data_IF_605127692216
#
_entry.id   IF_605127692216
#
_cell.length_a   1.000
_cell.length_b   1.000
_cell.length_c   1.000
_cell.angle_alpha   90.00
_cell.angle_beta   90.00
_cell.angle_gamma   90.00
#
_symmetry.space_group_name_H-M   'P 1'
#
loop_
_entity.id
_entity.type
_entity.pdbx_description
1 polymer ?
#
# COMPACT_ATOMS: atom_id res chain seq x y z
N UNK A 1 -7.46 29.72 -6.33
CA UNK A 1 -7.96 28.69 -5.47
C UNK A 1 -8.04 28.90 -3.91
N UNK A 2 -9.56 28.78 -3.71
CA UNK A 2 -9.62 29.16 -2.15
C UNK A 2 -9.64 28.26 -1.18
N UNK A 3 -9.59 26.83 -1.46
CA UNK A 3 -9.57 25.78 -1.14
C UNK A 3 -9.48 24.45 -1.44
N UNK A 4 -8.34 23.36 -0.76
CA UNK A 4 -8.62 21.96 -1.38
C UNK A 4 -8.76 21.34 0.10
N UNK A 5 -9.99 20.86 0.21
CA UNK A 5 -10.12 19.73 1.66
C UNK A 5 -10.42 18.86 1.27
N UNK A 6 -9.79 18.40 2.51
CA UNK A 6 -9.09 16.42 2.15
C UNK A 6 -10.76 16.09 2.92
N UNK A 7 -11.14 14.63 2.47
CA UNK A 7 -12.20 13.75 3.40
C UNK A 7 -11.57 12.80 3.59
N UNK A 8 -11.15 12.20 4.88
CA UNK A 8 -10.65 10.71 4.91
C UNK A 8 -11.65 9.94 5.73
N UNK A 9 -11.60 8.71 5.62
CA UNK A 9 -12.56 7.83 6.73
C UNK A 9 -11.82 7.66 7.97
N UNK A 10 -10.81 7.81 8.30
CA UNK A 10 -9.96 7.66 9.71
C UNK A 10 -8.48 8.30 9.23
N UNK A 11 -8.21 9.02 10.17
CA UNK A 11 -6.70 9.88 10.67
C UNK A 11 -5.84 9.15 11.20
N UNK A 12 -5.08 7.77 11.15
CA UNK A 12 -4.52 7.05 11.55
C UNK A 12 -2.56 7.26 11.15
N UNK A 13 -2.02 6.85 13.14
CA UNK A 13 -0.58 6.85 12.87
C UNK A 13 -0.03 5.81 12.04
N UNK A 14 0.99 5.84 11.33
CA UNK A 14 1.41 5.22 10.17
C UNK A 14 0.97 4.29 9.82
N UNK A 15 0.00 5.36 9.17
CA UNK A 15 -0.94 4.62 7.89
C UNK A 15 -0.72 5.07 6.06
N UNK A 16 -0.38 4.29 5.78
CA UNK A 16 -0.06 4.98 4.58
C UNK A 16 -1.16 6.41 3.70
N UNK A 17 -2.49 6.11 3.83
CA UNK A 17 -3.50 7.08 3.65
C UNK A 17 -3.09 8.45 4.48
N UNK A 18 -2.60 8.39 6.11
CA UNK A 18 -3.33 9.10 6.80
C UNK A 18 -1.64 9.73 6.42
N UNK A 19 -0.83 9.18 6.41
CA UNK A 19 0.71 9.89 5.74
C UNK A 19 0.54 11.23 4.61
N UNK A 20 -0.08 10.29 3.77
CA UNK A 20 -0.15 11.13 2.07
C UNK A 20 -0.96 12.11 2.59
N UNK A 21 -2.41 12.05 3.44
CA UNK A 21 -3.44 13.09 4.00
C UNK A 21 -2.39 14.33 4.10
N UNK A 22 -2.25 14.26 5.16
CA UNK A 22 -0.71 14.60 6.25
C UNK A 22 -0.34 15.78 5.16
N UNK A 23 0.48 14.57 4.42
CA UNK A 23 1.75 15.37 3.45
C UNK A 23 1.11 16.24 2.37
N UNK A 24 -0.29 15.82 1.49
CA UNK A 24 -1.07 16.77 1.00
C UNK A 24 -1.25 17.68 1.51
N UNK A 25 -1.82 18.01 2.85
CA UNK A 25 -2.35 19.42 3.50
C UNK A 25 -1.43 20.11 3.45
N UNK A 26 -0.21 19.42 3.78
CA UNK A 26 0.92 20.56 3.73
C UNK A 26 1.78 21.05 2.51
N UNK A 27 1.76 20.41 1.62
CA UNK A 27 1.73 20.41 -0.01
C UNK A 27 0.75 21.63 -0.29
N UNK A 28 -0.39 21.60 -0.38
CA UNK A 28 -0.91 22.41 -1.10
C UNK A 28 -0.94 24.06 0.08
N UNK A 29 -1.25 24.09 1.23
CA UNK A 29 -0.62 25.04 2.23
C UNK A 29 0.95 25.59 1.71
N UNK A 30 1.46 25.23 1.54
CA UNK A 30 2.67 25.49 1.07
C UNK A 30 2.40 26.15 -0.47
N UNK A 31 1.96 25.80 -1.26
CA UNK A 31 1.20 26.42 -2.43
C UNK A 31 1.01 27.54 -2.41
N UNK A 32 0.22 27.48 -0.89
CA UNK A 32 -0.62 29.08 -0.86
C UNK A 32 -2.34 29.16 -0.87
N UNK A 33 -2.82 28.03 -0.48
CA UNK A 33 -3.77 26.99 -0.62
C UNK A 33 -4.47 27.19 0.46
N UNK A 34 -5.91 27.20 0.96
CA UNK A 34 -6.55 26.71 2.12
C UNK A 34 -6.24 24.82 2.16
N UNK A 35 -6.02 24.70 3.28
CA UNK A 35 -6.52 22.86 3.07
C UNK A 35 -7.07 22.20 4.78
N UNK A 36 -7.78 21.80 4.67
CA UNK A 36 -8.40 20.97 6.27
C UNK A 36 -8.26 19.84 5.58
N UNK A 37 -8.02 18.86 6.94
CA UNK A 37 -8.77 17.41 6.82
C UNK A 37 -9.85 17.28 7.82
N UNK A 38 -11.43 16.44 6.98
CA UNK A 38 -12.23 16.34 7.26
C UNK A 38 -12.41 14.73 7.68
N UNK A 39 -12.34 14.15 8.68
CA UNK A 39 -12.67 13.09 8.96
C UNK A 39 -14.16 12.37 9.59
N UNK A 40 -14.45 11.13 9.51
CA UNK A 40 -15.46 10.27 10.36
C UNK A 40 -14.36 9.96 11.66
N UNK A 41 -13.45 9.46 11.71
CA UNK A 41 -12.96 9.32 13.06
C UNK A 41 -10.80 9.52 12.81
N UNK A 42 -10.80 9.76 13.56
CA UNK A 42 -9.12 10.39 14.21
C UNK A 42 -8.56 9.46 15.49
N UNK A 43 -7.47 8.71 14.89
CA UNK A 43 -6.90 8.29 16.62
C UNK A 43 -6.13 9.41 17.52
N UNK A 44 -6.18 9.72 18.83
CA UNK A 44 -5.89 10.82 19.89
C UNK A 44 -4.65 11.65 19.73
N UNK A 45 -4.08 10.49 18.63
CA UNK A 45 -2.42 11.33 18.40
C UNK A 45 -2.59 12.31 17.46
N UNK A 46 -3.33 12.45 16.39
CA UNK A 46 -3.50 13.04 15.32
C UNK A 46 -4.91 14.04 15.45
N UNK A 47 -5.66 13.94 16.47
CA UNK A 47 -7.11 14.78 16.78
C UNK A 47 -7.12 15.47 16.34
N UNK A 48 -6.08 16.29 16.79
CA UNK A 48 -6.08 18.26 16.58
C UNK A 48 -5.62 18.77 15.19
N UNK A 49 -5.25 17.35 14.27
CA UNK A 49 -4.54 17.75 12.91
C UNK A 49 -6.12 17.10 11.87
N UNK A 50 -7.40 17.25 12.56
CA UNK A 50 -8.55 17.13 11.85
C UNK A 50 -9.68 17.84 12.28
N UNK A 51 -11.18 17.86 11.51
CA UNK A 51 -11.95 17.99 12.31
C UNK A 51 -12.80 17.14 11.91
N UNK A 52 -14.35 16.56 12.37
CA UNK A 52 -15.08 15.76 11.92
C UNK A 52 -15.90 16.90 10.79
N UNK A 53 -16.17 15.39 9.56
CA UNK A 53 -16.82 15.65 8.56
C UNK A 53 -18.13 16.94 8.37
N UNK A 54 -19.22 16.28 8.98
CA UNK A 54 -20.48 16.86 9.33
C UNK A 54 -19.89 18.99 9.59
N UNK A 55 -18.94 19.03 9.87
CA UNK A 55 -18.95 20.43 10.42
C UNK A 55 -18.28 21.25 9.38
N UNK A 56 -17.86 20.51 8.10
CA UNK A 56 -17.38 20.66 7.09
C UNK A 56 -18.57 22.13 6.35
N UNK A 57 -19.83 21.98 6.64
CA UNK A 57 -20.71 22.95 5.80
C UNK A 57 -20.67 24.62 6.65
N UNK A 58 -20.03 24.30 8.32
CA UNK A 58 -19.99 25.80 8.58
C UNK A 58 -19.12 26.51 8.33
N UNK A 59 -17.86 26.16 7.28
CA UNK A 59 -16.51 26.67 6.93
C UNK A 59 -16.60 26.74 5.11
N UNK A 60 -17.19 26.09 4.39
CA UNK A 60 -17.69 25.82 3.00
C UNK A 60 -17.90 27.34 2.45
N UNK A 61 -16.58 27.26 1.48
CA UNK A 61 -16.79 28.94 0.53
C UNK A 61 -16.78 28.00 -0.95
N UNK A 62 -16.71 29.38 -1.75
CA UNK A 62 -17.52 28.93 -3.17
C UNK A 62 -16.18 28.95 -3.63
N UNK A 63 -15.76 27.70 -4.18
CA UNK A 63 -14.80 27.73 -4.98
C UNK A 63 -13.84 26.33 -4.52
N UNK A 64 -14.31 26.09 -3.12
CA UNK A 64 -13.55 25.02 -2.54
C UNK A 64 -13.78 23.76 -3.78
N UNK A 65 -12.28 22.92 -3.29
CA UNK A 65 -12.47 21.78 -3.85
C UNK A 65 -12.44 20.57 -3.47
N UNK A 66 -13.29 19.43 -3.07
CA UNK A 66 -13.10 18.56 -1.85
C UNK A 66 -12.48 17.37 -2.42
N UNK A 67 -11.32 16.88 -1.71
CA UNK A 67 -10.32 15.94 -2.01
C UNK A 67 -11.34 15.01 -0.85
N UNK A 68 -11.33 13.34 -1.80
CA UNK A 68 -11.74 12.31 -0.94
C UNK A 68 -10.66 11.25 -1.03
N UNK A 69 -9.99 11.11 0.34
CA UNK A 69 -9.02 9.54 0.11
C UNK A 69 -10.13 8.45 0.27
N UNK A 70 -10.20 7.45 -0.94
CA UNK A 70 -11.01 6.84 -0.98
C UNK A 70 -10.72 5.28 -0.94
N UNK A 71 -10.61 4.80 0.06
CA UNK A 71 -9.93 3.06 0.42
C UNK A 71 -10.57 2.33 1.45
N UNK A 72 -12.00 2.85 1.52
CA UNK A 72 -12.89 1.90 2.80
C UNK A 72 -13.99 2.62 2.64
N UNK A 73 -14.86 1.65 3.47
CA UNK A 73 -16.26 2.54 3.83
C UNK A 73 -16.89 3.33 4.73
N UNK A 74 -17.17 4.60 4.04
CA UNK A 74 -17.39 5.96 4.96
C UNK A 74 -18.65 6.70 4.73
N UNK A 75 -19.36 7.05 5.96
CA UNK A 75 -20.55 7.99 5.73
C UNK A 75 -19.95 9.57 5.25
N UNK A 76 -19.10 9.39 5.34
CA UNK A 76 -17.87 10.52 4.70
C UNK A 76 -18.81 10.35 2.97
N UNK A 77 -18.52 9.28 2.39
CA UNK A 77 -19.16 9.13 1.13
C UNK A 77 -20.10 9.45 0.80
N UNK A 78 -21.52 9.09 1.42
CA UNK A 78 -22.90 9.64 1.80
C UNK A 78 -23.09 11.21 2.03
N UNK A 79 -22.40 11.70 2.36
CA UNK A 79 -22.20 13.25 2.75
C UNK A 79 -21.72 14.00 1.80
N UNK A 80 -20.93 13.31 0.98
CA UNK A 80 -19.99 14.02 -0.16
C UNK A 80 -20.82 14.03 -1.64
N UNK A 81 -22.06 12.82 -1.75
CA UNK A 81 -22.72 12.90 -2.48
C UNK A 81 -23.97 13.85 -2.59
N UNK A 82 -24.01 13.96 -1.40
CA UNK A 82 -24.40 15.48 -1.24
C UNK A 82 -24.67 16.78 -1.12
N UNK A 83 -22.96 17.06 -1.77
CA UNK A 83 -22.09 18.42 -1.86
C UNK A 83 -22.39 19.21 -3.25
N UNK A 84 -22.19 20.24 -3.61
CA UNK A 84 -22.21 21.24 -4.54
C UNK A 84 -21.32 21.05 -5.20
N UNK A 85 -19.92 21.34 -4.34
CA UNK A 85 -18.37 21.54 -4.71
C UNK A 85 -18.04 20.67 -5.65
N UNK A 86 -16.92 20.62 -6.19
CA UNK A 86 -16.76 19.93 -7.73
C UNK A 86 -15.24 19.31 -6.41
N UNK A 87 -15.93 17.49 -6.55
CA UNK A 87 -15.60 16.79 -6.18
C UNK A 87 -14.36 15.95 -6.74
N UNK A 88 -13.17 15.98 -6.03
CA UNK A 88 -12.31 14.74 -6.95
C UNK A 88 -11.68 13.49 -5.47
N UNK A 89 -11.82 12.81 -6.45
CA UNK A 89 -11.72 11.27 -5.70
C UNK A 89 -9.98 10.92 -6.39
N UNK A 90 -9.55 10.74 -4.75
CA UNK A 90 -7.84 10.12 -4.44
C UNK A 90 -7.99 8.61 -3.62
N UNK A 91 -8.17 7.37 -5.23
CA UNK A 91 -8.46 6.02 -5.03
C UNK A 91 -7.55 5.67 -4.58
N UNK A 92 -7.04 5.00 -3.56
CA UNK A 92 -6.13 3.75 -2.67
C UNK A 92 -6.70 2.33 -3.23
N UNK A 93 -7.69 2.21 -3.74
CA UNK A 93 -8.01 0.87 -4.75
C UNK A 93 -8.99 -0.24 -2.75
N UNK A 94 -10.16 -0.31 -3.42
CA UNK A 94 -10.76 -1.73 -3.31
C UNK A 94 -10.94 -2.70 -3.20
N UNK A 95 -10.31 -3.70 -2.06
CA UNK A 95 -9.60 -5.24 -2.42
C UNK A 95 -11.98 -6.15 -2.55
N UNK A 96 -11.55 -6.63 -3.96
CA UNK A 96 -13.12 -7.19 -4.58
C UNK A 96 -13.43 -8.28 -2.68
N UNK A 97 -14.80 -8.06 -2.76
CA UNK A 97 -15.52 -9.11 -1.40
C UNK A 97 -15.11 -10.57 -1.87
N UNK A 98 -15.36 -10.66 -2.94
CA UNK A 98 -14.94 -12.20 -3.12
C UNK A 98 -13.70 -12.56 -2.44
N UNK A 99 -12.20 -12.10 -1.77
CA UNK A 99 -11.49 -12.67 -1.23
C UNK A 99 -11.76 -13.08 0.23
N UNK A 100 -12.49 -11.95 1.02
CA UNK A 100 -12.42 -12.47 2.33
C UNK A 100 -14.16 -13.17 2.59
N UNK A 101 -15.28 -13.66 1.19
CA UNK A 101 -16.04 -14.92 1.36
C UNK A 101 -15.46 -16.10 2.24
N UNK A 102 -16.41 -16.50 2.96
CA UNK A 102 -16.01 -17.79 3.82
C UNK A 102 -14.71 -17.36 4.91
N UNK A 103 -14.22 -16.15 4.93
CA UNK A 103 -13.27 -15.79 6.34
C UNK A 103 -13.64 -15.21 7.26
N UNK A 104 -14.31 -13.96 6.72
CA UNK A 104 -15.00 -13.11 7.49
C UNK A 104 -16.11 -12.11 6.39
N UNK A 105 -17.27 -12.25 7.34
CA UNK A 105 -18.39 -11.79 6.47
C UNK A 105 -18.44 -10.51 7.04
N UNK A 106 -18.22 -9.85 7.73
CA UNK A 106 -18.20 -8.58 8.32
C UNK A 106 -17.05 -7.44 7.55
N UNK A 107 -16.36 -8.23 7.53
CA UNK A 107 -15.33 -7.52 6.11
C UNK A 107 -15.64 -7.65 4.78
N UNK A 108 -15.96 -8.83 4.27
CA UNK A 108 -17.03 -8.66 2.89
C UNK A 108 -17.87 -7.99 3.10
N UNK A 109 -19.29 -7.51 3.59
CA UNK A 109 -19.79 -7.04 3.72
C UNK A 109 -19.18 -5.20 3.82
N UNK A 110 -18.50 -4.53 4.41
CA UNK A 110 -17.65 -3.41 4.37
C UNK A 110 -17.51 -3.06 2.97
N UNK A 111 -16.36 -4.11 2.08
CA UNK A 111 -15.72 -4.10 1.28
C UNK A 111 -16.61 -3.84 0.23
N UNK A 112 -17.86 -4.63 -0.09
CA UNK A 112 -19.17 -4.43 -0.58
C UNK A 112 -19.66 -3.07 -0.89
N UNK A 113 -20.34 -2.40 0.64
CA UNK A 113 -20.64 -1.01 0.29
C UNK A 113 -19.35 -0.04 0.01
N UNK A 114 -18.15 -0.49 0.35
CA UNK A 114 -17.00 0.68 -0.11
C UNK A 114 -16.97 0.49 -1.61
N UNK A 115 -16.81 -0.85 -2.38
CA UNK A 115 -17.10 -0.60 -3.81
C UNK A 115 -18.22 -0.16 -4.48
N UNK A 116 -19.63 0.41 -3.47
CA UNK A 116 -21.12 0.58 -4.30
C UNK A 116 -20.89 1.84 -3.80
N UNK A 117 -19.81 2.68 -2.83
CA UNK A 117 -19.58 3.92 -2.60
C UNK A 117 -18.98 4.51 -4.01
N UNK A 118 -17.41 4.05 -4.34
CA UNK A 118 -16.77 4.10 -5.32
C UNK A 118 -17.84 4.04 -6.51
N UNK A 119 -18.66 3.47 -6.76
CA UNK A 119 -19.67 2.77 -7.85
C UNK A 119 -20.22 4.18 -7.87
N UNK A 120 -20.93 5.02 -7.11
CA UNK A 120 -22.13 5.77 -6.85
C UNK A 120 -21.09 7.43 -7.09
N UNK A 121 -19.76 7.25 -6.25
CA UNK A 121 -19.00 8.63 -6.23
C UNK A 121 -18.29 8.97 -7.95
N UNK A 122 -17.73 7.90 -8.49
CA UNK A 122 -17.13 8.05 -9.36
C UNK A 122 -17.68 8.51 -11.09
N UNK A 123 -18.99 8.52 -11.27
CA UNK A 123 -19.83 9.04 -11.98
C UNK A 123 -19.82 10.79 -11.63
N UNK A 124 -19.79 11.27 -10.40
CA UNK A 124 -19.99 12.54 -10.03
C UNK A 124 -18.54 13.30 -10.05
N UNK A 125 -17.46 12.40 -9.72
CA UNK A 125 -16.09 13.19 -9.66
C UNK A 125 -15.89 13.95 -10.92
N UNK A 126 -15.79 15.01 -10.84
CA UNK A 126 -14.76 16.36 -11.57
C UNK A 126 -13.44 15.53 -12.54
N UNK A 127 -13.01 14.86 -11.63
CA UNK A 127 -11.31 14.14 -11.36
C UNK A 127 -11.17 13.06 -10.65
N UNK A 128 -10.24 11.84 -11.13
CA UNK A 128 -10.18 10.89 -10.66
C UNK A 128 -8.65 10.77 -10.61
N UNK A 129 -8.19 10.58 -8.92
CA UNK A 129 -6.57 11.04 -9.06
C UNK A 129 -6.52 9.47 -8.70
N UNK A 130 -5.72 8.36 -8.88
CA UNK A 130 -5.16 6.98 -8.75
C UNK A 130 -3.68 6.80 -8.58
N UNK A 131 -3.43 5.92 -7.35
CA UNK A 131 -2.19 5.59 -7.27
C UNK A 131 -1.57 5.16 -8.67
N UNK A 132 -2.37 3.91 -9.16
CA UNK A 132 -1.97 3.76 -10.30
C UNK A 132 -2.42 3.51 -12.04
N UNK A 133 -2.14 3.15 -12.93
CA UNK A 133 -3.00 2.97 -13.95
C UNK A 133 -4.29 2.02 -13.98
N UNK A 134 -3.86 0.85 -13.44
CA UNK A 134 -4.90 -0.09 -12.64
C UNK A 134 -5.93 0.51 -11.94
N UNK A 135 -5.45 0.98 -11.08
CA UNK A 135 -7.00 1.76 -10.13
C UNK A 135 -7.86 2.84 -11.23
N UNK A 136 -7.18 3.86 -11.94
CA UNK A 136 -7.54 4.46 -12.73
C UNK A 136 -8.41 3.55 -13.74
N UNK A 137 -7.92 2.47 -14.56
CA UNK A 137 -8.48 2.06 -15.30
C UNK A 137 -10.35 1.49 -13.98
N UNK A 138 -9.92 1.35 -13.30
CA UNK A 138 -10.94 0.81 -12.07
C UNK A 138 -12.35 2.10 -12.27
N UNK A 139 -11.59 3.26 -11.79
CA UNK A 139 -12.19 4.82 -11.98
C UNK A 139 -13.03 4.52 -13.23
N UNK A 140 -12.50 4.86 -14.60
CA UNK A 140 -13.07 5.07 -15.68
C UNK A 140 -13.97 3.91 -15.82
N UNK A 141 -13.72 2.66 -15.57
CA UNK A 141 -14.93 1.66 -15.73
C UNK A 141 -16.20 2.03 -14.72
N UNK A 142 -15.82 2.83 -13.82
CA UNK A 142 -16.83 2.93 -12.66
C UNK A 142 -17.71 4.59 -13.13
N UNK A 143 -17.14 5.15 -14.54
CA UNK A 143 -17.69 6.45 -14.89
C UNK A 143 -16.87 7.65 -14.70
N UNK A 144 -16.22 7.58 -13.81
CA UNK A 144 -15.14 8.55 -14.17
C UNK A 144 -14.58 9.13 -15.06
N UNK A 145 -14.80 10.51 -15.88
CA UNK A 145 -14.88 10.82 -17.12
C UNK A 145 -13.24 11.05 -17.02
N UNK A 146 -12.37 11.70 -16.60
CA UNK A 146 -11.37 12.52 -16.28
C UNK A 146 -10.25 11.48 -15.17
N UNK A 147 -9.13 11.34 -15.31
CA UNK A 147 -8.25 10.26 -14.67
C UNK A 147 -6.98 11.23 -14.49
N UNK A 148 -6.47 10.89 -13.63
CA UNK A 148 -5.02 11.05 -13.27
C UNK A 148 -4.40 9.54 -12.89
N UNK A 149 -2.92 9.51 -13.18
CA UNK A 149 -2.03 8.74 -12.20
C UNK A 149 -1.18 9.44 -11.69
N UNK A 150 -1.38 9.41 -9.89
CA UNK A 150 -0.34 10.18 -9.56
C UNK A 150 -0.10 9.40 -7.84
N UNK A 151 0.81 8.87 -8.20
CA UNK A 151 1.22 7.85 -6.70
C UNK A 151 1.28 8.30 -5.58
N UNK A 152 0.53 7.36 -4.52
CA UNK A 152 0.36 8.02 -2.89
C UNK A 152 2.02 8.56 -2.56
N UNK A 153 2.36 9.85 -1.88
CA UNK A 153 3.32 10.34 -1.09
C UNK A 153 3.56 8.98 -0.15
N UNK A 154 4.50 8.75 -0.01
CA UNK A 154 5.72 7.79 0.94
C UNK A 154 6.06 8.85 1.58
N UNK A 155 5.94 8.95 2.99
CA UNK A 155 6.68 9.87 3.56
C UNK A 155 7.78 9.27 4.74
N UNK A 156 8.55 8.47 3.81
CA UNK A 156 9.65 7.86 4.06
C UNK A 156 11.08 7.85 3.68
N UNK A 157 10.85 9.22 3.56
CA UNK A 157 12.58 9.99 2.57
C UNK A 157 13.37 9.46 4.41
N UNK A 158 14.36 8.86 3.76
CA UNK A 158 15.77 7.88 4.60
C UNK A 158 14.65 7.35 6.07
N UNK A 159 13.90 6.69 5.63
CA UNK A 159 13.27 5.71 6.97
C UNK A 159 14.56 4.36 7.05
N UNK A 160 14.69 3.59 5.74
CA UNK A 160 15.48 2.79 5.62
C UNK A 160 17.32 3.28 6.29
N UNK A 161 17.53 4.29 6.25
CA UNK A 161 18.73 4.78 7.39
C UNK A 161 18.42 4.67 8.81
N UNK A 162 17.66 4.53 9.19
CA UNK A 162 17.03 4.40 10.59
C UNK A 162 17.09 3.10 10.92
N UNK A 163 17.98 2.42 10.86
CA UNK A 163 17.73 0.72 11.83
C UNK A 163 17.86 1.08 13.01
N UNK A 164 16.73 -0.03 13.22
CA UNK A 164 17.06 -0.55 14.84
C UNK A 164 18.23 -1.56 15.02
N UNK A 165 19.15 -1.65 15.40
CA UNK A 165 20.31 -2.25 15.62
C UNK A 165 20.01 -3.53 16.49
N UNK A 166 19.58 -3.14 17.09
CA UNK A 166 19.19 -3.86 18.30
C UNK A 166 18.10 -5.19 17.93
N UNK A 167 17.00 -4.80 17.30
CA UNK A 167 16.10 -6.03 16.73
C UNK A 167 16.97 -6.03 15.42
N UNK A 168 17.85 -5.41 14.53
CA UNK A 168 18.68 -6.54 13.82
C UNK A 168 19.39 -7.28 14.30
N UNK A 169 20.05 -6.92 15.02
CA UNK A 169 20.89 -8.30 15.90
C UNK A 169 20.09 -9.75 16.16
N UNK A 170 18.60 -9.11 16.76
CA UNK A 170 18.00 -10.23 17.72
C UNK A 170 17.45 -11.38 16.28
N UNK A 171 17.38 -10.63 15.03
CA UNK A 171 16.62 -11.18 13.88
C UNK A 171 18.24 -12.13 13.09
N UNK A 172 19.11 -10.81 13.05
CA UNK A 172 20.81 -11.92 12.46
C UNK A 172 20.41 -13.36 13.34
N UNK A 173 20.74 -13.17 14.59
CA UNK A 173 21.05 -14.45 15.67
C UNK A 173 20.00 -15.09 15.70
N UNK A 174 18.82 -15.36 15.08
CA UNK A 174 17.78 -16.44 15.15
C UNK A 174 18.44 -17.13 13.68
N UNK A 175 18.77 -16.65 12.77
CA UNK A 175 19.31 -17.57 11.11
C UNK A 175 20.26 -17.85 11.12
N UNK A 176 21.15 -16.92 11.45
CA UNK A 176 22.46 -17.43 11.23
C UNK A 176 23.22 -16.80 10.01
N UNK A 177 23.09 -17.59 9.01
CA UNK A 177 23.66 -17.45 7.06
C UNK A 177 22.54 -18.31 6.33
N UNK A 178 21.44 -18.41 7.12
CA UNK A 178 20.44 -19.19 6.19
C UNK A 178 19.45 -18.20 5.36
N UNK A 179 19.15 -18.48 4.79
CA UNK A 179 18.36 -17.76 2.98
C UNK A 179 16.84 -17.15 4.14
N UNK A 180 16.69 -15.82 4.39
CA UNK A 180 15.55 -14.77 4.52
C UNK A 180 14.79 -14.59 3.76
N UNK A 181 13.40 -14.65 3.62
CA UNK A 181 11.98 -14.16 2.88
C UNK A 181 11.50 -13.08 3.34
N UNK A 182 11.26 -12.17 2.82
CA UNK A 182 10.49 -11.16 3.18
C UNK A 182 9.13 -11.02 2.33
N UNK A 183 8.27 -10.71 3.45
CA UNK A 183 6.75 -10.13 3.26
C UNK A 183 6.34 -9.07 4.15
N UNK A 184 5.99 -7.70 3.26
CA UNK A 184 5.36 -7.11 4.32
C UNK A 184 4.30 -6.57 4.19
N UNK A 185 2.89 -6.41 4.59
CA UNK A 185 1.67 -6.03 4.21
C UNK A 185 0.73 -7.00 5.18
N UNK A 186 -0.45 -6.50 5.50
CA UNK A 186 -1.79 -7.30 6.31
C UNK A 186 -1.60 -8.53 6.22
N UNK A 187 -1.84 -9.30 7.08
CA UNK A 187 -1.94 -10.87 7.05
C UNK A 187 -3.64 -10.82 6.78
N UNK A 188 -4.05 -10.80 5.18
CA UNK A 188 -5.96 -11.08 4.70
C UNK A 188 -5.56 -11.81 3.17
N UNK A 189 -6.66 -12.73 3.30
CA UNK A 189 -6.55 -13.76 2.15
C UNK A 189 -6.30 -12.58 0.67
N UNK A 190 -6.84 -11.57 0.43
CA UNK A 190 -5.96 -10.70 -0.86
C UNK A 190 -4.02 -10.82 -1.33
N UNK A 191 -3.53 -11.10 -0.05
CA UNK A 191 -1.87 -10.98 -0.30
C UNK A 191 -1.75 -12.65 -0.05
N UNK A 192 -2.42 -13.70 0.21
CA UNK A 192 -1.95 -14.81 0.18
C UNK A 192 -0.70 -15.45 0.69
N UNK A 193 -0.73 -15.05 2.09
CA UNK A 193 0.62 -15.70 2.48
C UNK A 193 0.72 -17.40 2.77
N UNK A 194 0.18 -17.77 2.78
CA UNK A 194 -0.38 -19.14 2.72
C UNK A 194 0.90 -20.30 1.49
N UNK A 195 0.59 -19.11 -0.16
CA UNK A 195 1.46 -19.73 -1.01
C UNK A 195 2.65 -19.16 -0.65
N UNK A 196 3.36 -18.46 0.44
CA UNK A 196 4.23 -18.02 0.96
C UNK A 196 4.86 -19.26 2.19
N UNK A 197 4.10 -19.80 2.57
CA UNK A 197 4.22 -21.06 3.54
C UNK A 197 4.38 -22.40 2.31
N UNK A 198 3.93 -22.30 1.37
CA UNK A 198 4.27 -23.61 0.75
C UNK A 198 5.36 -23.28 -0.26
N UNK A 199 5.59 -22.22 -0.20
CA UNK A 199 6.91 -21.67 -1.21
C UNK A 199 8.01 -21.96 -0.15
N UNK A 200 8.40 -20.94 1.08
CA UNK A 200 8.95 -22.10 2.10
C UNK A 200 9.18 -23.47 2.47
N UNK A 201 7.94 -24.20 2.48
CA UNK A 201 8.47 -25.48 2.79
C UNK A 201 9.46 -26.37 1.46
N UNK A 202 8.97 -25.64 0.42
CA UNK A 202 9.52 -26.16 -0.88
C UNK A 202 10.95 -25.83 -1.22
N UNK A 203 11.37 -24.70 -0.18
CA UNK A 203 12.57 -23.78 -0.70
C UNK A 203 13.37 -24.61 0.32
N UNK A 204 12.85 -24.85 1.45
CA UNK A 204 14.26 -25.42 3.00
C UNK A 204 14.07 -27.02 2.31
N UNK A 205 13.08 -27.80 1.30
CA UNK A 205 13.50 -29.28 0.93
C UNK A 205 14.35 -29.08 -0.16
N UNK A 206 14.58 -28.31 -0.66
CA UNK A 206 15.04 -28.26 -2.00
C UNK A 206 16.50 -27.44 -1.70
N UNK A 207 16.91 -26.21 -1.21
CA UNK A 207 17.92 -25.02 -1.34
C UNK A 207 18.82 -24.71 -0.27
N UNK A 208 17.90 -24.70 0.76
CA UNK A 208 18.30 -23.95 2.32
C UNK A 208 17.23 -24.51 3.48
N UNK A 209 17.44 -25.89 4.27
CA UNK A 209 17.28 -26.31 5.09
C UNK A 209 16.74 -25.55 6.01
N UNK A 210 17.43 -24.28 6.65
CA UNK A 210 17.39 -23.73 7.56
C UNK A 210 16.74 -22.17 7.36
N UNK A 211 16.48 -21.99 5.77
CA UNK A 211 15.71 -20.73 5.34
C UNK A 211 14.19 -20.47 6.35
N UNK A 212 14.33 -18.97 6.46
CA UNK A 212 12.97 -18.52 7.15
C UNK A 212 12.23 -17.84 6.68
N UNK A 213 10.66 -17.49 6.59
CA UNK A 213 9.79 -16.46 6.49
C UNK A 213 9.51 -15.50 7.62
N UNK A 214 9.89 -14.37 7.08
CA UNK A 214 9.38 -12.95 7.80
C UNK A 214 8.00 -12.65 6.88
N UNK A 215 6.70 -12.79 7.93
CA UNK A 215 5.97 -12.41 7.47
C UNK A 215 5.54 -10.91 8.60
N UNK A 216 5.37 -10.04 8.16
CA UNK A 216 5.13 -8.47 8.97
C UNK A 216 4.00 -7.84 8.46
N UNK A 217 3.23 -7.19 9.40
CA UNK A 217 1.74 -6.61 8.79
C UNK A 217 0.56 -6.81 9.88
N UNK A 218 -0.34 -6.02 10.10
CA UNK A 218 -1.14 -6.62 11.22
C UNK A 218 -2.12 -7.77 10.37
N UNK A 219 -2.61 -8.31 11.44
CA UNK A 219 -3.16 -9.50 11.17
C UNK A 219 -4.87 -9.16 11.18
N UNK A 220 -5.56 -8.80 9.80
CA UNK A 220 -6.98 -7.77 9.73
C UNK A 220 -7.83 -8.79 9.49
N UNK A 221 -7.27 -10.29 9.25
CA UNK A 221 -8.40 -11.22 9.00
C UNK A 221 -7.86 -12.41 9.86
N UNK A 222 -8.77 -12.90 11.47
CA UNK A 222 -8.15 -13.25 12.37
C UNK A 222 -8.23 -14.77 12.13
N UNK A 223 -9.20 -15.36 11.51
CA UNK A 223 -9.41 -16.46 11.05
C UNK A 223 -8.37 -17.01 9.65
N UNK A 224 -8.07 -16.30 9.06
CA UNK A 224 -7.25 -16.17 7.65
C UNK A 224 -5.78 -16.62 7.96
N UNK A 225 -4.96 -15.41 9.24
CA UNK A 225 -4.26 -15.52 10.13
C UNK A 225 -3.97 -17.30 10.74
N UNK A 226 -4.89 -17.48 11.32
CA UNK A 226 -4.81 -19.02 12.26
C UNK A 226 -4.37 -19.65 11.28
N UNK A 227 -5.56 -19.97 10.17
CA UNK A 227 -5.20 -20.74 9.03
C UNK A 227 -3.87 -20.88 8.92
N UNK A 228 -3.29 -19.49 8.24
CA UNK A 228 -1.83 -19.21 7.55
C UNK A 228 -1.47 -20.12 8.49
N UNK A 229 -0.73 -19.42 10.21
CA UNK A 229 -0.11 -20.21 11.00
C UNK A 229 -0.27 -21.21 11.44
N UNK A 230 -1.37 -22.50 11.70
CA UNK A 230 -1.79 -23.43 11.29
C UNK A 230 -1.15 -24.30 10.34
N UNK A 231 -1.15 -24.24 9.72
CA UNK A 231 -0.64 -24.33 8.03
C UNK A 231 0.79 -24.25 8.03
N UNK A 232 1.68 -23.58 8.27
CA UNK A 232 3.23 -23.60 8.80
C UNK A 232 3.26 -24.69 10.06
N UNK A 233 2.04 -24.44 11.01
CA UNK A 233 2.77 -25.99 11.63
C UNK A 233 2.38 -27.13 11.46
N UNK A 234 1.52 -27.54 10.33
CA UNK A 234 1.34 -28.68 9.86
C UNK A 234 2.27 -29.77 8.84
N UNK A 235 2.99 -28.25 8.07
CA UNK A 235 4.00 -28.31 6.87
C UNK A 235 5.34 -28.46 8.34
N UNK A 236 5.20 -28.69 9.45
CA UNK A 236 6.66 -28.17 10.35
C UNK A 236 7.37 -27.33 9.92
N UNK A 237 6.94 -26.40 9.68
CA UNK A 237 7.80 -24.84 9.62
C UNK A 237 7.83 -24.27 11.21
N UNK A 238 7.53 -24.87 12.02
CA UNK A 238 7.12 -24.03 13.78
C UNK A 238 8.64 -23.59 13.72
N UNK A 239 8.76 -22.32 14.27
CA UNK A 239 9.48 -21.85 14.26
C UNK A 239 10.57 -21.32 12.85
N UNK A 240 10.61 -22.00 11.25
CA UNK A 240 10.66 -20.97 10.42
C UNK A 240 10.18 -19.99 9.93
N UNK A 241 8.83 -19.49 10.27
CA UNK A 241 7.72 -18.74 10.02
C UNK A 241 8.08 -17.87 10.89
N UNK A 242 8.37 -16.52 11.12
CA UNK A 242 8.01 -15.45 11.89
C UNK A 242 6.92 -14.47 11.54
N UNK A 243 6.79 -13.97 12.66
CA UNK A 243 5.72 -12.71 12.81
C UNK A 243 5.64 -11.56 13.57
N UNK A 244 5.65 -10.32 12.45
CA UNK A 244 5.99 -9.36 13.07
C UNK A 244 5.22 -8.07 12.78
N UNK A 245 4.74 -7.82 14.42
CA UNK A 245 3.05 -7.06 14.42
C UNK A 245 3.71 -5.96 14.95
N UNK A 246 3.55 -4.30 14.90
CA UNK A 246 3.29 -2.98 15.81
C UNK A 246 4.61 -2.81 15.46
N UNK A 247 5.28 -2.91 14.82
CA UNK A 247 6.94 -2.26 14.21
C UNK A 247 6.37 -0.87 14.48
N UNK A 248 7.93 -0.02 14.61
CA UNK A 248 8.38 1.06 14.63
C UNK A 248 8.77 1.18 12.85
N UNK A 249 8.85 2.07 12.17
CA UNK A 249 9.69 2.52 11.07
C UNK A 249 11.18 1.91 11.40
N UNK A 250 11.64 1.93 12.64
CA UNK A 250 13.03 1.73 12.79
C UNK A 250 13.39 0.40 12.80
N UNK A 251 12.62 -0.03 13.54
CA UNK A 251 12.05 -1.66 13.92
C UNK A 251 12.14 -2.62 12.08
N UNK A 252 11.02 -1.75 11.39
CA UNK A 252 10.82 -2.40 10.02
C UNK A 252 11.91 -2.06 9.01
N UNK A 253 12.18 -1.20 9.63
CA UNK A 253 13.85 -1.06 8.64
C UNK A 253 14.87 -2.27 8.78
N UNK A 254 14.82 -2.57 9.87
CA UNK A 254 15.31 -3.82 10.71
C UNK A 254 15.14 -4.71 9.94
N UNK A 255 13.83 -5.43 9.67
CA UNK A 255 13.59 -6.69 9.16
C UNK A 255 14.03 -6.46 7.60
N UNK A 256 13.73 -5.25 6.76
CA UNK A 256 14.52 -5.23 5.69
C UNK A 256 15.92 -5.33 5.49
N UNK A 257 16.51 -4.82 6.38
CA UNK A 257 17.79 -5.19 6.35
C UNK A 257 18.20 -6.29 6.58
N UNK A 258 17.48 -7.29 7.23
CA UNK A 258 17.77 -8.56 7.81
C UNK A 258 17.12 -9.23 6.47
N UNK A 259 16.49 -9.14 5.50
CA UNK A 259 16.21 -10.11 4.70
C UNK A 259 17.30 -10.20 3.48
N UNK A 260 17.07 -11.41 2.92
CA UNK A 260 17.41 -11.91 1.40
C UNK A 260 17.17 -11.40 0.18
N UNK A 261 15.17 -11.83 0.58
CA UNK A 261 14.77 -11.61 -1.03
C UNK A 261 13.33 -10.78 -0.92
N UNK A 262 12.96 -10.34 -0.90
CA UNK A 262 11.68 -9.66 -0.73
C UNK A 262 10.42 -10.57 -1.77
N UNK A 263 9.45 -10.98 -1.58
CA UNK A 263 8.54 -11.88 -2.18
C UNK A 263 6.82 -11.91 -1.89
N UNK A 264 6.38 -11.63 -2.85
CA UNK A 264 5.50 -10.99 -3.00
C UNK A 264 4.14 -11.94 -4.25
N UNK A 265 3.34 -12.31 -3.31
CA UNK A 265 2.03 -13.24 -4.03
C UNK A 265 0.93 -12.63 -4.21
N UNK A 266 0.47 -11.41 -3.44
CA UNK A 266 -0.74 -10.64 -3.61
C UNK A 266 -1.44 -11.45 -4.87
N UNK A 267 -2.44 -11.39 -4.44
CA UNK A 267 -3.25 -11.61 -6.18
C UNK A 267 -3.97 -10.08 -5.88
N UNK A 268 -4.16 -9.32 -5.65
CA UNK A 268 -4.79 -8.07 -5.63
C UNK A 268 -3.80 -6.85 -4.80
N UNK A 269 -3.65 -6.09 -5.87
CA UNK A 269 -2.60 -5.07 -5.25
C UNK A 269 -3.09 -3.72 -5.99
N UNK A 270 -3.53 -2.07 -5.19
CA UNK A 270 -3.79 -1.31 -6.11
C UNK A 270 -2.55 -0.16 -6.22
N UNK A 271 -1.40 -0.68 -5.41
CA UNK A 271 -0.04 0.18 -5.81
C UNK A 271 1.27 -0.95 -5.28
N UNK A 272 1.34 -1.44 -4.05
CA UNK A 272 1.96 -2.33 -3.39
C UNK A 272 3.38 -1.50 -3.13
N UNK A 273 3.32 -0.46 -1.87
CA UNK A 273 4.30 0.29 -0.69
C UNK A 273 5.43 -0.12 -0.91
N UNK A 274 5.04 -2.14 -0.10
CA UNK A 274 5.93 -2.83 -0.29
C UNK A 274 7.40 -3.23 -0.85
N UNK A 275 6.86 -3.11 -2.02
CA UNK A 275 7.93 -2.96 -3.28
C UNK A 275 8.88 -1.97 -3.17
N UNK A 276 8.16 -0.69 -3.10
CA UNK A 276 9.15 0.40 -3.50
C UNK A 276 10.10 0.36 -1.83
N UNK A 277 9.42 0.14 -0.94
CA UNK A 277 10.35 -0.02 0.18
C UNK A 277 11.57 -1.14 0.29
N UNK A 278 10.98 -2.36 -0.22
CA UNK A 278 12.22 -3.15 -0.86
C UNK A 278 13.32 -2.66 -1.58
N UNK A 279 12.69 -2.19 -2.88
CA UNK A 279 13.80 -1.13 -3.44
C UNK A 279 14.63 0.02 -2.74
N UNK A 280 14.02 0.62 -2.07
CA UNK A 280 15.31 1.61 -1.38
C UNK A 280 15.73 0.70 0.14
N UNK A 281 15.48 -0.43 0.55
CA UNK A 281 16.42 -1.28 1.24
C UNK A 281 17.66 -1.75 0.25
N UNK A 282 17.63 -2.21 -0.68
CA UNK A 282 18.23 -2.69 -1.62
C UNK A 282 18.14 -4.31 -1.67
N UNK A 283 16.74 -4.34 -1.72
CA UNK A 283 16.36 -5.75 -1.58
C UNK A 283 15.70 -6.42 -3.00
N UNK A 284 16.84 -7.43 -3.70
CA UNK A 284 15.74 -8.17 -4.56
C UNK A 284 14.62 -8.22 -4.92
N UNK A 285 14.03 -8.53 -5.35
CA UNK A 285 12.29 -8.60 -5.39
C UNK A 285 11.55 -9.62 -6.32
N UNK A 286 11.06 -11.03 -5.55
CA UNK A 286 10.60 -11.52 -6.63
C UNK A 286 9.13 -11.27 -6.47
N UNK A 287 8.20 -11.10 -7.23
CA UNK A 287 6.63 -11.06 -7.27
C UNK A 287 5.68 -11.52 -8.29
N UNK A 288 4.54 -11.69 -7.60
CA UNK A 288 3.19 -12.74 -8.61
C UNK A 288 2.39 -10.82 -9.43
N UNK A 289 2.24 -11.24 -10.63
CA UNK A 289 1.74 -10.21 -11.96
C UNK A 289 0.18 -9.85 -11.39
N UNK A 290 0.01 -9.49 -10.32
CA UNK A 290 -1.41 -9.20 -9.70
C UNK A 290 -1.83 -7.85 -9.97
N UNK A 291 -2.96 -6.92 -10.38
CA UNK A 291 -3.31 -5.80 -9.90
C UNK A 291 -2.30 -4.83 -10.75
N UNK A 292 -2.07 -3.68 -9.57
CA UNK A 292 -0.81 -2.88 -10.00
C UNK A 292 0.73 -3.71 -9.89
N UNK A 293 0.70 -4.30 -9.30
CA UNK A 293 1.96 -5.22 -9.12
C UNK A 293 3.26 -4.99 -9.92
N UNK A 294 2.95 -5.98 -11.37
CA UNK A 294 3.74 -4.92 -13.39
C UNK A 294 4.26 -4.07 -13.55
N UNK A 295 2.98 -2.73 -13.05
CA UNK A 295 3.64 -1.32 -13.08
C UNK A 295 4.20 -0.71 -12.28
N UNK A 296 3.92 -0.83 -10.60
CA UNK A 296 5.03 -0.61 -9.38
C UNK A 296 6.25 -0.98 -9.76
N UNK A 297 6.40 -2.39 -10.49
CA UNK A 297 7.80 -3.20 -9.96
C UNK A 297 9.02 -2.74 -11.76
N UNK A 298 7.93 -2.40 -12.15
CA UNK A 298 8.82 -2.73 -13.52
C UNK A 298 9.88 -3.72 -14.06
N UNK A 299 11.13 -3.47 -14.09
CA UNK A 299 12.40 -4.11 -14.03
C UNK A 299 13.09 -4.71 -13.36
N UNK A 300 12.11 -3.62 -12.22
CA UNK A 300 13.16 -4.08 -10.65
C UNK A 300 13.25 -5.47 -10.29
N UNK A 301 12.67 -6.11 -10.63
CA UNK A 301 12.34 -7.59 -9.84
C UNK A 301 12.17 -8.85 -10.64
N UNK A 302 12.14 -10.22 -10.08
CA UNK A 302 11.40 -11.16 -10.96
C UNK A 302 9.97 -11.52 -11.18
N UNK A 303 9.12 -10.39 -12.26
CA UNK A 303 7.74 -10.85 -12.17
C UNK A 303 7.53 -11.99 -12.63
N UNK A 304 6.67 -12.86 -11.96
CA UNK A 304 5.78 -14.56 -12.44
C UNK A 304 4.68 -13.95 -12.52
N UNK A 305 4.57 -14.64 -13.55
CA UNK A 305 3.20 -14.92 -14.41
C UNK A 305 2.15 -16.15 -13.21
N UNK A 306 2.91 -17.15 -12.74
CA UNK A 306 2.42 -17.66 -11.87
C UNK A 306 3.18 -17.81 -10.68
N UNK A 307 2.27 -18.23 -9.42
CA UNK A 307 2.67 -18.26 -8.43
C UNK A 307 2.71 -19.87 -7.83
N UNK A 308 2.91 -20.77 -8.39
CA UNK A 308 2.82 -21.90 -7.92
C UNK A 308 4.42 -21.64 -6.56
N UNK A 309 4.08 -22.76 -5.91
CA UNK A 309 5.07 -22.39 -4.63
C UNK A 309 6.35 -23.36 -5.31
N UNK A 310 6.89 -23.96 -6.16
CA UNK A 310 7.78 -24.33 -6.69
C UNK A 310 8.64 -23.30 -7.80
N UNK A 311 7.57 -22.73 -8.07
CA UNK A 311 8.26 -21.33 -9.00
C UNK A 311 8.69 -20.40 -8.14
N UNK A 312 8.03 -20.37 -7.52
CA UNK A 312 8.19 -19.13 -6.20
C UNK A 312 9.52 -19.60 -5.47
N UNK A 313 9.60 -20.64 -5.33
CA UNK A 313 10.86 -21.17 -4.82
C UNK A 313 11.87 -21.35 -5.43
N UNK A 314 11.88 -21.38 -6.70
CA UNK A 314 13.39 -21.29 -7.76
C UNK A 314 13.71 -20.08 -7.69
N UNK A 315 12.47 -19.08 -7.97
CA UNK A 315 13.15 -17.69 -8.29
C UNK A 315 13.76 -17.02 -7.33
N UNK A 316 13.12 -17.71 -5.86
CA UNK A 316 14.03 -17.24 -4.63
C UNK A 316 15.55 -17.87 -4.62
N UNK A 317 15.65 -18.83 -4.84
CA UNK A 317 16.89 -19.25 -5.58
C UNK A 317 17.91 -18.91 -6.21
N UNK A 318 17.40 -18.43 -7.55
CA UNK A 318 17.73 -18.47 -8.65
C UNK A 318 18.51 -16.27 -8.09
N UNK A 319 17.38 -15.60 -7.17
CA UNK A 319 17.95 -14.51 -6.70
C UNK A 319 18.96 -14.75 -5.38
N UNK A 320 19.20 -15.61 -5.17
CA UNK A 320 19.78 -15.57 -4.03
C UNK A 320 21.29 -16.33 -4.18
N UNK A 321 22.05 -16.90 -5.40
CA UNK A 321 22.53 -17.73 -5.63
C UNK A 321 23.12 -17.16 -6.87
N UNK A 322 22.41 -16.02 -7.61
CA UNK A 322 22.76 -15.68 -8.91
C UNK A 322 23.27 -14.12 -8.75
N UNK A 323 24.49 -13.76 -7.88
CA UNK A 323 24.77 -12.35 -7.88
C UNK A 323 24.63 -10.89 -8.73
N UNK A 324 24.75 -11.60 -10.19
CA UNK A 324 24.70 -10.92 -11.35
C UNK A 324 23.64 -10.28 -11.62
N UNK A 325 22.83 -11.08 -11.42
CA UNK A 325 21.35 -11.17 -11.45
C UNK A 325 20.91 -10.18 -10.33
N UNK A 326 21.17 -10.56 -9.22
CA UNK A 326 20.61 -9.71 -7.63
C UNK A 326 20.89 -8.62 -7.99
N UNK A 327 23.00 -8.06 -8.21
CA UNK A 327 23.11 -6.49 -8.14
C UNK A 327 22.27 -5.75 -9.35
N UNK A 328 22.04 -6.19 -10.73
CA UNK A 328 21.08 -6.12 -11.46
C UNK A 328 19.84 -5.50 -11.76
N UNK A 329 19.14 -6.36 -10.77
CA UNK A 329 17.46 -5.88 -9.94
C UNK A 329 17.77 -5.13 -9.01
N UNK A 330 18.38 -4.58 -8.12
CA UNK A 330 18.64 -4.23 -7.14
C UNK A 330 19.09 -2.61 -7.84
N UNK A 331 19.96 -2.69 -9.09
CA UNK A 331 20.45 -1.35 -9.61
C UNK A 331 18.84 -0.56 -10.33
N UNK A 332 18.15 -1.37 -10.77
CA UNK A 332 17.09 -1.34 -11.55
C UNK A 332 16.01 -0.68 -10.30
N UNK A 333 15.57 -1.09 -9.27
CA UNK A 333 15.23 -0.86 -8.18
C UNK A 333 15.44 0.74 -7.99
N UNK A 334 16.85 0.94 -7.39
CA UNK A 334 17.25 2.42 -7.26
C UNK A 334 16.67 3.30 -8.69
N UNK A 335 16.77 2.68 -10.05
CA UNK A 335 16.25 3.62 -10.53
C UNK A 335 14.93 3.31 -11.06
N UNK A 336 14.33 2.60 -10.13
CA UNK A 336 12.80 3.02 -10.25
C UNK A 336 12.23 3.82 -9.42
N UNK A 337 12.69 3.78 -8.03
CA UNK A 337 12.31 4.83 -6.78
C UNK A 337 12.49 6.24 -7.80
N UNK A 338 13.68 7.14 -8.33
CA UNK A 338 13.67 8.23 -9.00
C UNK A 338 11.99 8.28 -9.78
N UNK A 339 11.41 7.14 -10.29
CA UNK A 339 9.89 7.72 -10.54
C UNK A 339 8.75 8.02 -9.40
N UNK A 340 9.00 7.28 -8.46
CA UNK A 340 7.93 7.78 -7.55
C UNK A 340 8.78 8.99 -6.05
N UNK A 341 9.62 9.70 -7.05
CA UNK A 341 9.83 10.79 -5.76
C UNK A 341 9.02 11.54 -5.10
N UNK A 342 8.74 12.00 -3.83
CA UNK A 342 8.02 12.86 -3.19
C UNK A 342 7.60 13.96 -3.73
N UNK A 343 8.75 14.87 -4.10
CA UNK A 343 9.05 16.11 -4.54
C UNK A 343 7.92 15.81 -5.59
N UNK A 344 8.65 15.43 -6.80
CA UNK A 344 7.89 15.43 -8.40
C UNK A 344 6.24 15.41 -8.02
N UNK A 345 6.07 14.13 -7.13
CA UNK A 345 4.38 14.10 -6.91
C UNK A 345 3.69 15.03 -6.13
N UNK A 346 4.13 15.65 -5.04
CA UNK A 346 3.70 17.07 -4.51
C UNK A 346 2.97 17.81 -5.95
N UNK A 347 4.73 18.11 -6.51
CA UNK A 347 4.32 19.39 -7.29
C UNK A 347 3.34 18.91 -8.50
N UNK A 348 3.27 17.45 -9.02
CA UNK A 348 1.91 16.94 -9.88
C UNK A 348 0.57 17.10 -8.99
N UNK A 349 0.61 16.72 -8.06
CA UNK A 349 -0.79 17.19 -7.12
C UNK A 349 -1.17 18.91 -7.40
N UNK A 350 0.13 19.40 -7.06
CA UNK A 350 -0.32 20.37 -7.44
C UNK A 350 -0.82 21.56 -8.59
N UNK A 351 -0.25 21.04 -9.33
CA UNK A 351 -0.58 21.23 -10.49
C UNK A 351 -2.09 20.79 -11.59
N UNK A 352 -2.06 19.68 -11.22
CA UNK A 352 -3.62 18.86 -11.46
C UNK A 352 -4.37 19.54 -10.93
N UNK A 353 -4.60 20.10 -9.57
CA UNK A 353 -5.58 20.51 -8.42
C UNK A 353 -5.74 22.12 -9.05
N UNK A 354 -4.47 22.73 -9.40
CA UNK A 354 -4.25 23.98 -9.97
C UNK A 354 -5.49 24.18 -11.20
N UNK A 355 -4.73 23.08 -12.27
CA UNK A 355 -5.37 23.41 -13.34
C UNK A 355 -6.89 23.28 -13.39
N UNK A 356 -7.25 22.15 -12.57
CA UNK A 356 -8.64 22.21 -12.31
C UNK A 356 -9.31 23.41 -11.43
N UNK A 357 -9.13 23.87 -10.65
CA UNK A 357 -9.17 25.47 -10.17
C UNK A 357 -9.35 26.33 -10.82
N UNK A 358 -8.70 26.31 -12.29
CA UNK A 358 -8.41 27.15 -12.91
C UNK A 358 -9.36 26.80 -14.21
N UNK A 359 -10.28 25.78 -14.28
CA UNK A 359 -11.43 25.18 -15.49
C UNK A 359 -10.72 24.75 -16.62
N UNK A 360 -9.18 24.65 -16.78
CA UNK A 360 -8.37 24.32 -17.09
C UNK A 360 -8.27 22.41 -17.14
N UNK A 361 -8.66 21.40 -18.67
CA UNK A 361 -8.44 20.16 -18.80
C UNK A 361 -6.92 19.86 -18.25
N UNK A 362 -7.30 18.47 -17.75
CA UNK A 362 -6.26 18.25 -17.18
C UNK A 362 -5.73 16.82 -17.72
N UNK A 363 -4.44 17.29 -18.34
CA UNK A 363 -3.89 16.18 -19.11
C UNK A 363 -3.24 15.02 -18.52
#
# INVERSE_FOLDING_TARGET
VTGVHQFVPALLPRDATGDHTLALRDTFRSAGWESEIYVEAAHDELIDQATYFERYPERAEPGDILLYQLGTASPVADFLLSRPEPLVLDYHNVTPASFYEGWEDHTSEKVTLARGQVAALAPLAVLGIADSAFNAAELRRLGCRTTAVLPILIGRDGWVDRVDERELSRLSADHGTATVLLFVGRISPNKAQHHLVEALWLYRRWYDAEARLHLVGPAVTASYAEAVFGFAVELGLEGAVRHGEHLTPAQLAAWYADADVFVCVSEHEGFCIPLLEAMASDLPVVAYAAGAVPETLGDAGILLDDKRPSLVASAVDRVRHDPVLADRLVAAGRGRLGQFGAAATRARFVEVLGALAAGRGVD
#
